data_IF_413077681777
#
_entry.id   IF_413077681777
#
_cell.length_a   1.000
_cell.length_b   1.000
_cell.length_c   1.000
_cell.angle_alpha   90.00
_cell.angle_beta   90.00
_cell.angle_gamma   90.00
#
_symmetry.space_group_name_H-M   'P 1'
#
loop_
_entity.id
_entity.type
_entity.pdbx_description
1 polymer ?
#
# COMPACT_ATOMS: atom_id res chain seq x y z
N UNK A 1 16.51 -6.61 13.77
CA UNK A 1 17.97 -7.85 14.38
C UNK A 1 17.18 -8.12 15.88
N UNK A 2 17.36 -7.24 16.75
CA UNK A 2 16.94 -7.54 18.12
C UNK A 2 16.06 -8.17 18.33
N UNK A 3 15.33 -8.26 17.96
CA UNK A 3 13.47 -8.60 18.22
C UNK A 3 13.85 -9.96 17.56
N UNK A 4 14.46 -10.34 15.98
CA UNK A 4 14.39 -11.61 15.31
C UNK A 4 15.12 -12.66 16.17
N UNK A 5 16.54 -12.25 16.94
CA UNK A 5 17.46 -12.98 17.99
C UNK A 5 16.57 -13.43 19.27
N UNK A 6 15.56 -12.40 19.90
CA UNK A 6 15.13 -12.72 20.74
C UNK A 6 14.14 -13.77 20.86
N UNK A 7 13.21 -13.79 19.73
CA UNK A 7 12.35 -14.57 19.44
C UNK A 7 13.43 -16.06 18.48
N UNK A 8 14.69 -16.44 19.02
CA UNK A 8 14.79 -17.25 18.58
C UNK A 8 16.20 -17.88 17.00
N UNK A 9 16.47 -16.20 16.47
CA UNK A 9 17.15 -16.18 15.33
C UNK A 9 16.02 -15.93 13.98
N UNK A 10 17.04 -16.16 13.00
CA UNK A 10 16.59 -16.74 11.74
C UNK A 10 15.70 -18.16 11.57
N UNK A 11 16.01 -18.58 12.22
CA UNK A 11 15.56 -20.71 12.62
C UNK A 11 14.29 -20.23 12.50
N UNK A 12 13.36 -18.99 13.52
CA UNK A 12 12.53 -18.78 13.97
C UNK A 12 11.65 -17.86 13.47
N UNK A 13 11.97 -16.87 13.06
CA UNK A 13 11.52 -16.17 12.89
C UNK A 13 11.96 -15.28 11.48
N UNK A 14 10.52 -14.58 10.59
CA UNK A 14 11.29 -14.84 9.16
C UNK A 14 10.91 -12.79 9.31
N UNK A 15 11.78 -12.08 9.04
CA UNK A 15 11.51 -10.94 8.64
C UNK A 15 10.91 -10.84 6.83
N UNK A 16 9.92 -9.37 6.92
CA UNK A 16 9.54 -9.12 5.92
C UNK A 16 9.27 -7.33 5.81
N UNK A 17 9.56 -7.05 4.60
CA UNK A 17 9.95 -5.77 4.30
C UNK A 17 8.75 -5.20 4.40
N UNK A 18 8.47 -3.90 4.82
CA UNK A 18 7.51 -3.10 4.34
C UNK A 18 7.80 -1.51 4.01
N UNK A 19 8.76 -1.47 3.12
CA UNK A 19 9.69 0.02 3.00
C UNK A 19 9.24 -0.34 1.20
N UNK A 20 8.68 0.95 0.82
CA UNK A 20 8.20 0.95 -0.79
C UNK A 20 9.99 1.09 -1.92
N UNK A 21 10.80 1.88 -0.84
CA UNK A 21 12.05 1.62 -1.59
C UNK A 21 12.93 0.63 -2.06
N UNK A 22 13.09 -0.63 -0.97
CA UNK A 22 13.88 -1.06 -0.68
C UNK A 22 13.50 -2.37 -1.28
N UNK A 23 12.44 -2.57 -2.04
CA UNK A 23 11.59 -3.48 -2.72
C UNK A 23 12.53 -3.63 -4.64
N UNK A 24 13.20 -2.51 -4.70
CA UNK A 24 13.65 -1.77 -6.03
C UNK A 24 14.93 -2.86 -5.88
N UNK A 25 15.85 -3.18 -6.67
CA UNK A 25 17.14 -3.94 -7.39
C UNK A 25 17.91 -2.26 -7.42
N UNK A 26 19.05 -2.31 -7.01
CA UNK A 26 20.18 -1.41 -6.96
C UNK A 26 19.86 0.07 -6.64
N UNK A 27 18.55 -0.07 -5.76
CA UNK A 27 18.25 1.49 -4.90
C UNK A 27 19.04 1.33 -3.30
N UNK A 28 20.30 1.10 -3.15
CA UNK A 28 20.96 0.70 -2.26
C UNK A 28 21.57 2.40 -1.50
N UNK A 29 21.78 3.31 -2.27
CA UNK A 29 22.32 4.67 -1.26
C UNK A 29 20.92 5.60 -1.08
N UNK A 30 20.91 5.64 0.29
CA UNK A 30 20.23 6.95 0.75
C UNK A 30 18.72 6.41 0.92
N UNK A 31 18.57 5.16 0.88
CA UNK A 31 17.48 4.44 1.16
C UNK A 31 17.44 3.38 2.26
N UNK A 32 18.69 3.15 3.11
CA UNK A 32 18.97 2.66 4.59
C UNK A 32 18.90 0.70 4.29
N UNK A 33 19.17 0.62 2.88
CA UNK A 33 18.81 -0.83 2.43
C UNK A 33 19.98 -1.54 3.33
N UNK A 34 19.72 -2.86 4.10
CA UNK A 34 20.23 -3.53 4.83
C UNK A 34 21.34 -4.16 3.53
N UNK A 35 22.64 -3.83 4.11
CA UNK A 35 23.63 -4.26 3.44
C UNK A 35 24.02 -5.80 2.94
N UNK A 36 24.30 -6.18 1.98
CA UNK A 36 24.60 -7.93 1.62
C UNK A 36 24.58 -8.82 2.88
N UNK A 37 25.59 -8.36 3.46
CA UNK A 37 26.15 -9.04 4.81
C UNK A 37 24.87 -9.11 5.67
N UNK A 38 24.54 -8.00 6.04
CA UNK A 38 23.63 -8.23 6.99
C UNK A 38 22.11 -8.53 6.13
N UNK A 39 22.12 -8.74 5.39
CA UNK A 39 20.78 -9.69 3.93
C UNK A 39 21.26 -11.11 4.61
N UNK A 40 22.14 -11.57 4.72
CA UNK A 40 22.72 -12.66 4.48
C UNK A 40 22.82 -13.24 5.90
N UNK A 41 23.20 -12.40 7.02
CA UNK A 41 22.66 -12.80 8.71
C UNK A 41 21.31 -12.38 9.16
N UNK A 42 20.72 -11.26 8.55
CA UNK A 42 19.14 -11.66 8.74
C UNK A 42 18.40 -11.21 7.51
N UNK A 43 17.67 -12.37 7.22
CA UNK A 43 17.30 -12.84 5.44
C UNK A 43 15.75 -11.55 5.76
N UNK A 44 15.70 -10.71 4.63
CA UNK A 44 14.32 -10.08 4.44
C UNK A 44 13.55 -10.92 3.56
N UNK A 45 12.16 -10.82 3.72
CA UNK A 45 11.41 -10.71 2.07
C UNK A 45 11.50 -9.93 1.53
N UNK A 46 11.09 -9.36 0.40
CA UNK A 46 10.63 -8.28 -0.02
C UNK A 46 11.35 -7.17 0.04
N UNK A 47 12.80 -7.73 -0.59
CA UNK A 47 14.08 -6.37 -0.66
C UNK A 47 14.47 -7.25 -2.00
N UNK A 48 15.00 -5.98 -2.80
CA UNK A 48 15.17 -6.27 -4.18
C UNK A 48 13.79 -7.19 -5.09
N UNK A 49 13.27 -7.11 -4.98
CA UNK A 49 12.15 -8.14 -6.14
C UNK A 49 11.69 -7.45 -7.20
N UNK A 50 12.06 -6.13 -7.41
CA UNK A 50 11.65 -5.31 -8.25
C UNK A 50 12.47 -4.67 -9.33
N UNK A 51 12.35 -4.08 -10.40
CA UNK A 51 13.35 -3.40 -10.96
C UNK A 51 12.68 -2.45 -11.10
N UNK A 52 13.56 -1.42 -11.11
CA UNK A 52 13.19 0.63 -11.33
C UNK A 52 12.44 0.69 -11.87
N UNK A 53 11.97 0.61 -13.37
CA UNK A 53 11.10 0.39 -14.18
C UNK A 53 9.58 0.14 -13.77
N UNK A 54 9.72 -0.91 -12.74
CA UNK A 54 8.11 -1.50 -12.42
C UNK A 54 7.46 -0.82 -11.64
N UNK A 55 6.08 -0.87 -11.35
CA UNK A 55 5.36 -0.12 -10.47
C UNK A 55 5.25 -1.32 -9.48
N UNK A 56 5.09 -0.86 -8.05
CA UNK A 56 4.41 -1.69 -7.61
C UNK A 56 4.01 -1.14 -6.16
N UNK A 57 2.52 -1.42 -6.12
CA UNK A 57 1.62 -1.04 -5.44
C UNK A 57 1.63 -1.60 -4.19
N UNK A 58 0.55 -0.56 -3.69
CA UNK A 58 0.37 -1.40 -1.68
C UNK A 58 -0.60 -2.17 -1.71
N UNK A 59 -1.42 -2.48 -2.94
CA UNK A 59 -2.34 -4.03 -3.34
C UNK A 59 -0.91 -5.54 -3.58
N UNK A 60 -0.14 -4.78 -4.65
CA UNK A 60 0.85 -5.55 -4.73
C UNK A 60 1.72 -6.62 -3.66
N UNK A 61 2.03 -5.28 -2.73
CA UNK A 61 2.78 -5.34 -1.63
C UNK A 61 1.33 -6.26 -0.49
N UNK A 62 0.16 -5.77 -0.46
CA UNK A 62 -0.19 -6.82 0.36
C UNK A 62 -0.04 -8.35 0.17
N UNK A 63 -0.70 -8.58 -1.34
CA UNK A 63 -0.58 -9.60 -2.02
C UNK A 63 0.76 -10.40 -1.67
N UNK A 64 1.85 -10.06 -1.62
CA UNK A 64 3.57 -10.38 -1.69
C UNK A 64 3.44 -10.91 -0.32
N UNK A 65 3.08 -9.97 1.02
CA UNK A 65 3.32 -9.83 2.30
C UNK A 65 2.31 -10.87 2.90
N UNK A 66 1.15 -11.25 2.57
CA UNK A 66 0.06 -12.45 2.71
C UNK A 66 1.19 -13.89 2.21
N UNK A 67 1.46 -13.70 1.11
CA UNK A 67 2.04 -15.05 0.25
C UNK A 67 3.25 -15.38 1.73
N UNK A 68 3.96 -14.31 2.04
CA UNK A 68 5.20 -14.45 2.87
C UNK A 68 4.95 -14.77 4.59
N UNK A 69 4.13 -14.17 4.92
CA UNK A 69 3.38 -14.45 5.93
C UNK A 69 2.69 -16.08 6.10
N UNK A 70 2.58 -16.51 5.23
CA UNK A 70 1.94 -17.80 5.03
C UNK A 70 2.79 -18.53 5.23
N UNK A 71 4.05 -18.50 4.29
CA UNK A 71 5.07 -19.38 4.02
C UNK A 71 6.01 -19.29 5.66
N UNK A 72 6.06 -18.28 5.69
CA UNK A 72 6.68 -17.97 7.50
C UNK A 72 5.88 -19.16 8.21
N UNK A 73 4.83 -18.72 8.50
CA UNK A 73 3.81 -19.99 9.37
C UNK A 73 3.73 -21.59 8.56
N UNK A 74 3.53 -21.82 7.46
CA UNK A 74 4.08 -23.05 7.53
C UNK A 74 5.12 -23.93 7.91
N UNK A 75 5.93 -23.00 7.55
CA UNK A 75 7.87 -22.90 8.29
C UNK A 75 7.76 -23.14 9.57
N UNK A 76 6.83 -22.97 10.29
CA UNK A 76 6.97 -22.70 11.77
C UNK A 76 7.73 -21.43 12.40
N UNK A 77 7.74 -20.25 11.46
CA UNK A 77 8.30 -19.49 11.96
C UNK A 77 7.57 -18.76 12.65
N UNK A 78 7.91 -16.98 13.18
CA UNK A 78 7.15 -15.95 13.60
C UNK A 78 7.22 -14.97 12.27
N UNK A 79 6.39 -13.96 11.66
CA UNK A 79 6.48 -13.39 10.48
C UNK A 79 6.55 -11.78 11.33
N UNK A 80 7.41 -10.94 11.21
CA UNK A 80 8.28 -9.71 11.47
C UNK A 80 8.03 -8.84 10.36
N UNK A 81 6.87 -8.21 10.36
CA UNK A 81 6.90 -6.60 9.31
C UNK A 81 7.69 -5.82 10.49
N UNK A 82 8.63 -5.61 9.38
CA UNK A 82 9.86 -4.07 9.18
C UNK A 82 9.63 -3.23 8.12
N UNK A 83 9.16 -2.03 8.33
CA UNK A 83 9.14 -0.87 7.59
C UNK A 83 8.99 0.32 8.06
N UNK A 84 8.96 1.13 7.52
CA UNK A 84 8.47 2.42 7.23
C UNK A 84 7.11 2.93 6.69
N UNK A 85 7.07 2.16 5.55
CA UNK A 85 6.26 3.16 4.36
C UNK A 85 4.72 2.33 5.42
N UNK A 86 3.90 3.98 5.75
CA UNK A 86 2.70 3.45 6.81
C UNK A 86 1.41 3.15 5.95
N UNK A 87 1.58 3.35 4.56
CA UNK A 87 0.64 2.81 3.65
C UNK A 87 0.28 1.56 3.94
N UNK A 88 1.45 0.95 3.25
CA UNK A 88 1.43 -0.20 3.81
C UNK A 88 1.63 -1.44 4.49
N UNK A 89 1.19 -1.06 5.61
CA UNK A 89 1.27 -1.18 6.89
C UNK A 89 -0.45 -1.14 6.95
N UNK A 90 -0.64 0.16 6.91
CA UNK A 90 -2.03 0.78 6.71
C UNK A 90 -3.09 -0.59 6.11
N UNK A 91 -2.49 -0.55 4.71
CA UNK A 91 -3.37 -1.83 3.65
C UNK A 91 -3.16 -3.29 4.28
N UNK A 92 -2.27 -3.82 4.90
CA UNK A 92 -1.92 -5.22 5.17
C UNK A 92 -3.04 -5.23 6.33
N UNK A 93 -2.95 -4.28 7.30
CA UNK A 93 -4.06 -4.51 8.50
C UNK A 93 -5.52 -4.31 8.32
N UNK A 94 -5.59 -3.57 7.49
CA UNK A 94 -7.05 -2.81 7.36
C UNK A 94 -7.99 -3.52 6.13
N UNK A 95 -6.62 -4.34 5.64
CA UNK A 95 -7.61 -4.38 3.93
C UNK A 95 -6.94 -3.37 2.61
N UNK A 96 -7.26 -3.37 1.64
CA UNK A 96 -6.86 -2.59 0.45
C UNK A 96 -8.71 -2.26 0.30
N UNK A 97 -9.10 -1.22 -0.24
CA UNK A 97 -10.74 -1.05 -0.72
C UNK A 97 -10.54 -1.60 -2.60
N UNK A 98 -11.13 -2.35 -2.68
CA UNK A 98 -11.29 -2.77 -4.19
C UNK A 98 -11.85 -1.64 -4.73
N UNK A 99 -10.83 -0.30 -4.72
CA UNK A 99 -10.89 0.37 -5.43
C UNK A 99 -10.67 0.14 -7.21
N UNK A 100 -11.28 0.57 -7.97
CA UNK A 100 -11.87 0.29 -9.96
C UNK A 100 -10.38 0.70 -10.12
N UNK A 101 -9.67 -0.12 -10.72
CA UNK A 101 -8.14 0.32 -11.75
C UNK A 101 -8.76 1.53 -12.28
N UNK A 102 -8.47 2.98 -12.33
CA UNK A 102 -8.54 3.84 -13.30
C UNK A 102 -7.95 3.58 -14.38
N UNK A 103 -9.14 3.85 -15.49
CA UNK A 103 -8.28 3.85 -16.74
C UNK A 103 -7.53 4.89 -17.07
N UNK A 104 -6.42 4.86 -17.77
CA UNK A 104 -4.79 5.35 -17.86
C UNK A 104 -5.46 6.52 -18.19
N UNK A 105 -6.22 6.23 -19.54
CA UNK A 105 -6.78 7.31 -20.70
C UNK A 105 -7.93 8.53 -19.34
N UNK A 106 -8.71 8.17 -18.71
CA UNK A 106 -9.60 8.74 -17.53
C UNK A 106 -8.19 9.57 -16.92
N UNK A 107 -7.19 8.81 -15.87
CA UNK A 107 -6.56 9.35 -15.52
C UNK A 107 -5.55 10.81 -16.04
N UNK A 108 -5.74 10.44 -17.73
CA UNK A 108 -4.94 11.88 -18.45
C UNK A 108 -5.56 12.65 -19.00
N UNK A 109 -7.11 12.45 -18.89
CA UNK A 109 -7.99 13.59 -19.08
C UNK A 109 -8.12 14.43 -18.19
N UNK A 110 -8.12 13.67 -16.80
CA UNK A 110 -8.29 14.44 -15.61
C UNK A 110 -7.37 15.41 -15.33
N UNK A 111 -5.93 14.76 -15.69
CA UNK A 111 -4.53 15.63 -15.68
C UNK A 111 -5.11 16.59 -16.36
N UNK A 112 -4.97 16.63 -17.43
CA UNK A 112 -5.79 17.79 -18.64
C UNK A 112 -6.36 19.09 -18.10
N UNK A 113 -7.59 18.27 -17.46
CA UNK A 113 -8.70 19.27 -16.95
C UNK A 113 -8.31 19.58 -15.85
N UNK A 114 -6.99 19.73 -15.26
CA UNK A 114 -6.55 20.26 -14.07
C UNK A 114 -5.74 21.16 -13.92
N UNK A 115 -4.87 21.26 -15.66
CA UNK A 115 -4.46 22.12 -15.90
C UNK A 115 -5.12 23.19 -16.29
N UNK A 116 -6.30 23.41 -16.68
CA UNK A 116 -7.32 24.13 -17.58
C UNK A 116 -8.20 25.10 -16.78
N UNK A 117 -8.53 24.00 -15.23
CA UNK A 117 -9.82 23.98 -14.33
C UNK A 117 -8.88 24.48 -13.07
N UNK A 118 -9.82 25.51 -12.10
CA UNK A 118 -9.25 25.58 -11.31
C UNK A 118 -9.47 24.56 -10.07
N UNK A 119 -8.01 23.94 -9.01
CA UNK A 119 -8.67 23.03 -8.08
C UNK A 119 -10.10 23.16 -7.37
N UNK A 120 -10.22 24.30 -7.23
CA UNK A 120 -11.71 24.49 -6.58
C UNK A 120 -12.59 24.20 -7.30
N UNK A 121 -12.49 24.18 -8.26
CA UNK A 121 -13.54 23.64 -9.47
C UNK A 121 -13.72 22.64 -9.77
N UNK A 122 -12.95 21.73 -9.77
CA UNK A 122 -12.71 20.14 -9.55
C UNK A 122 -13.22 19.91 -7.71
N UNK A 123 -12.86 20.50 -7.25
CA UNK A 123 -13.50 19.72 -5.60
C UNK A 123 -14.81 20.10 -5.42
N UNK A 124 -15.47 21.76 -6.40
CA UNK A 124 -16.45 21.31 -5.88
C UNK A 124 -17.40 20.53 -6.66
N UNK A 125 -17.40 20.02 -7.81
CA UNK A 125 -17.43 18.76 -8.92
C UNK A 125 -17.56 17.62 -7.44
N UNK A 126 -16.56 17.28 -7.37
CA UNK A 126 -16.19 16.09 -6.63
C UNK A 126 -17.60 16.37 -5.24
N UNK A 127 -17.38 17.42 -4.46
CA UNK A 127 -18.75 17.50 -3.73
C UNK A 127 -19.58 17.79 -4.25
N UNK A 128 -20.15 17.78 -5.28
CA UNK A 128 -21.45 17.03 -5.81
C UNK A 128 -21.77 15.72 -5.57
N UNK A 129 -20.94 15.13 -6.36
CA UNK A 129 -21.16 13.44 -6.04
C UNK A 129 -20.85 12.87 -4.72
N UNK A 130 -19.62 13.37 -4.56
CA UNK A 130 -19.44 12.74 -2.49
C UNK A 130 -18.93 13.86 -1.68
N UNK A 131 -20.00 14.56 -1.47
CA UNK A 131 -19.61 15.56 0.41
C UNK A 131 -18.65 15.13 0.94
N UNK A 132 -18.87 13.80 1.41
CA UNK A 132 -17.63 12.94 2.57
C UNK A 132 -16.47 12.79 1.74
N UNK A 133 -16.33 12.51 0.86
CA UNK A 133 -15.06 12.59 -0.19
C UNK A 133 -14.46 14.13 0.35
N UNK A 134 -15.24 14.89 -0.27
CA UNK A 134 -14.41 16.52 -0.62
C UNK A 134 -14.03 17.41 0.63
N UNK A 135 -15.18 16.98 1.72
CA UNK A 135 -14.54 17.25 2.92
C UNK A 135 -13.61 16.74 3.53
N UNK A 136 -13.01 15.54 3.08
CA UNK A 136 -11.84 14.77 3.54
C UNK A 136 -10.32 15.09 2.94
N UNK A 137 -10.90 15.99 1.86
CA UNK A 137 -9.72 15.96 1.02
C UNK A 137 -9.61 17.42 0.72
N UNK A 138 -8.31 18.51 0.75
CA UNK A 138 -8.15 19.41 0.71
C UNK A 138 -7.88 19.86 -1.09
N UNK A 139 -8.35 20.72 -1.35
CA UNK A 139 -8.18 20.98 -2.84
C UNK A 139 -7.13 21.33 -3.43
N UNK A 140 -6.13 21.84 -2.95
CA UNK A 140 -4.81 21.36 -3.40
C UNK A 140 -4.33 20.06 -3.18
N UNK A 141 -5.08 19.46 -2.85
CA UNK A 141 -4.46 17.57 -2.57
C UNK A 141 -4.69 17.46 -4.43
N UNK A 142 -3.72 17.38 -5.25
CA UNK A 142 -4.20 17.20 -6.33
C UNK A 142 -4.28 15.60 -6.56
N UNK A 143 -3.29 15.08 -6.00
CA UNK A 143 -3.57 13.36 -6.47
C UNK A 143 -4.44 12.68 -5.90
N UNK A 144 -5.20 13.23 -4.49
CA UNK A 144 -6.49 12.36 -3.95
C UNK A 144 -7.28 13.18 -4.48
N UNK A 145 -7.42 14.37 -4.29
CA UNK A 145 -8.72 14.72 -6.11
C UNK A 145 -9.23 14.15 -7.24
N UNK A 146 -7.79 14.11 -8.10
CA UNK A 146 -8.13 13.28 -8.87
C UNK A 146 -8.61 12.13 -8.97
N UNK A 147 -8.28 11.38 -7.83
CA UNK A 147 -7.93 9.76 -7.74
C UNK A 147 -9.65 9.50 -6.98
N UNK A 148 -10.10 10.95 -6.54
CA UNK A 148 -11.59 10.60 -6.13
C UNK A 148 -13.05 10.79 -7.03
N UNK A 149 -12.25 11.76 -8.17
CA UNK A 149 -13.03 12.00 -9.06
C UNK A 149 -13.30 11.21 -10.66
N UNK A 150 -11.90 10.62 -10.31
CA UNK A 150 -11.88 9.86 -11.34
C UNK A 150 -12.63 8.06 -10.75
N UNK A 151 -13.03 7.68 -9.59
CA UNK A 151 -13.61 6.50 -9.23
C UNK A 151 -14.82 7.46 -9.10
N UNK A 152 -15.29 8.47 -9.00
CA UNK A 152 -16.83 8.47 -9.54
C UNK A 152 -17.15 8.60 -10.54
N UNK A 153 -16.45 8.65 -11.63
CA UNK A 153 -16.56 9.39 -13.02
C UNK A 153 -16.76 7.91 -13.45
N UNK A 154 -15.87 7.01 -13.64
CA UNK A 154 -15.40 5.41 -13.82
C UNK A 154 -16.55 4.74 -13.44
N UNK A 155 -17.11 5.06 -11.98
CA UNK A 155 -18.36 3.89 -11.77
C UNK A 155 -19.29 4.84 -11.39
N UNK A 156 -19.51 5.77 -11.28
CA UNK A 156 -21.07 6.87 -10.57
C UNK A 156 -21.04 6.75 -9.40
N UNK A 157 -20.18 5.72 -8.26
CA UNK A 157 -20.31 5.88 -6.99
C UNK A 157 -19.43 6.80 -6.16
N UNK A 158 -19.89 7.05 -4.90
CA UNK A 158 -18.82 8.10 -4.16
C UNK A 158 -17.77 7.04 -3.79
N UNK A 159 -16.37 7.57 -3.48
CA UNK A 159 -15.41 6.77 -3.67
C UNK A 159 -15.71 6.38 -1.73
N UNK A 160 -15.64 7.71 -0.57
CA UNK A 160 -16.36 7.36 0.58
C UNK A 160 -17.18 6.26 0.84
N UNK A 161 -18.13 5.78 0.21
CA UNK A 161 -19.08 4.65 0.05
C UNK A 161 -18.14 3.21 0.28
N UNK A 162 -17.10 3.32 -1.12
CA UNK A 162 -16.17 2.30 -1.00
C UNK A 162 -14.95 2.33 -0.28
N UNK A 163 -14.49 3.42 0.63
CA UNK A 163 -14.06 3.15 1.93
C UNK A 163 -14.56 2.75 3.30
N UNK A 164 -15.80 2.29 3.01
CA UNK A 164 -16.95 1.83 4.25
C UNK A 164 -17.17 0.76 4.43
N UNK A 165 -17.37 -0.14 2.64
CA UNK A 165 -17.37 -1.45 2.53
C UNK A 165 -16.14 -2.02 2.66
N UNK A 166 -15.12 -1.64 2.85
CA UNK A 166 -13.60 -2.41 3.00
C UNK A 166 -13.27 -2.36 3.92
N UNK A 167 -13.74 -1.78 5.00
CA UNK A 167 -13.12 -1.77 6.51
C UNK A 167 -13.38 -3.29 6.83
N UNK A 168 -13.74 -4.39 5.94
CA UNK A 168 -14.17 -5.19 5.80
C UNK A 168 -12.80 -6.34 6.06
N UNK A 169 -12.31 -7.20 6.77
CA UNK A 169 -11.56 -8.23 6.95
C UNK A 169 -9.79 -7.33 7.40
N UNK A 170 -9.81 -7.79 8.26
CA UNK A 170 -8.47 -7.15 9.25
C UNK A 170 -7.81 -8.40 8.99
N UNK A 171 -6.34 -8.20 9.46
CA UNK A 171 -5.44 -9.15 8.79
C UNK A 171 -5.59 -10.54 10.00
N UNK A 172 -6.21 -10.16 11.57
CA UNK A 172 -6.96 -10.91 12.31
C UNK A 172 -7.72 -12.17 11.97
N UNK A 173 -8.93 -11.60 11.07
CA UNK A 173 -10.03 -11.72 10.25
C UNK A 173 -9.44 -13.18 9.37
N UNK A 174 -8.62 -12.61 8.37
CA UNK A 174 -8.23 -13.49 7.41
C UNK A 174 -7.24 -14.37 7.51
N UNK A 175 -6.02 -14.03 9.08
CA UNK A 175 -5.32 -15.44 9.12
C UNK A 175 -6.30 -16.34 10.09
N UNK A 176 -7.60 -15.92 10.15
CA UNK A 176 -8.07 -17.48 11.27
C UNK A 176 -8.01 -17.49 12.98
N UNK A 177 -6.97 -16.38 13.52
CA UNK A 177 -6.96 -16.38 15.06
C UNK A 177 -7.71 -15.59 15.91
N UNK A 178 -9.07 -16.22 16.49
CA UNK A 178 -9.70 -15.61 17.13
C UNK A 178 -8.97 -15.72 18.78
N UNK A 179 -8.36 -14.64 19.51
CA UNK A 179 -8.10 -15.14 20.76
C UNK A 179 -9.50 -15.62 21.37
#
# INVERSE_FOLDING_TARGET
MALQDALGGKTQAQLISADSALIYRGMDIGTAKPTHKEQQAYPHALIDIRDPNETYSAADFVADADAEIARAVAAGKKPIIVGGTMMYLKCLLQGIADLPQTDISLRGELEREFAERSAQSLHDELAQHDPEAAAGIHPNNHQRLLRALAVVRATGQPISAQWRSNAIGTLFERTGRRH
#
